data_IF_881246270900
#
_entry.id   IF_881246270900
#
_cell.length_a   1.000
_cell.length_b   1.000
_cell.length_c   1.000
_cell.angle_alpha   90.00
_cell.angle_beta   90.00
_cell.angle_gamma   90.00
#
_symmetry.space_group_name_H-M   'P 1'
#
loop_
_entity.id
_entity.type
_entity.pdbx_description
1 polymer ?
#
# COMPACT_ATOMS: atom_id res chain seq x y z
N UNK A 1 37.02 -14.69 13.49
CA UNK A 1 36.73 -13.78 11.50
C UNK A 1 35.27 -14.49 11.28
N UNK A 2 35.33 -15.92 10.65
CA UNK A 2 34.20 -16.34 10.43
C UNK A 2 32.90 -16.42 11.12
N UNK A 3 33.34 -16.79 12.62
CA UNK A 3 32.29 -16.66 13.45
C UNK A 3 31.16 -15.61 13.60
N UNK A 4 31.60 -14.53 12.90
CA UNK A 4 31.08 -12.79 12.88
C UNK A 4 30.18 -12.55 11.64
N UNK A 5 30.71 -13.54 10.92
CA UNK A 5 30.02 -13.67 9.11
C UNK A 5 28.78 -14.11 9.39
N UNK A 6 28.82 -15.48 10.10
CA UNK A 6 27.64 -16.52 10.30
C UNK A 6 26.63 -15.82 11.20
N UNK A 7 27.16 -15.14 12.36
CA UNK A 7 26.14 -14.11 12.95
C UNK A 7 25.23 -12.89 12.08
N UNK A 8 26.42 -12.47 11.26
CA UNK A 8 25.54 -11.05 10.35
C UNK A 8 24.51 -11.85 9.55
N UNK A 9 24.80 -12.87 8.96
CA UNK A 9 24.13 -13.50 8.33
C UNK A 9 22.64 -14.10 8.26
N UNK A 10 22.93 -14.46 10.11
CA UNK A 10 22.00 -15.15 10.48
C UNK A 10 20.34 -14.18 11.10
N UNK A 11 21.17 -12.22 10.73
CA UNK A 11 20.28 -11.33 11.16
C UNK A 11 19.95 -10.49 9.82
N UNK A 12 19.95 -10.98 8.92
CA UNK A 12 19.71 -10.43 7.63
C UNK A 12 18.21 -10.50 7.57
N UNK A 13 17.24 -11.52 8.22
CA UNK A 13 15.88 -11.73 7.91
C UNK A 13 15.01 -10.82 8.45
N UNK A 14 15.88 -10.14 9.93
CA UNK A 14 15.02 -9.21 10.66
C UNK A 14 15.55 -7.70 10.30
N UNK A 15 15.65 -7.88 8.95
CA UNK A 15 16.10 -6.42 8.24
C UNK A 15 15.06 -6.30 6.87
N UNK A 16 14.49 -7.55 6.36
CA UNK A 16 13.57 -7.70 5.52
C UNK A 16 12.18 -7.27 6.31
N UNK A 17 12.00 -7.42 7.11
CA UNK A 17 10.35 -7.33 7.83
C UNK A 17 10.02 -5.61 7.99
N UNK A 18 11.04 -4.39 8.27
CA UNK A 18 11.30 -3.66 8.34
C UNK A 18 11.64 -2.93 7.11
N UNK A 19 10.95 -2.79 6.08
CA UNK A 19 11.43 -2.75 4.77
C UNK A 19 9.73 -2.36 4.21
N UNK A 20 8.60 -2.82 5.11
CA UNK A 20 7.30 -3.01 4.63
C UNK A 20 6.65 -1.50 5.26
N UNK A 21 6.05 -0.83 4.11
CA UNK A 21 5.81 0.36 3.93
C UNK A 21 4.21 0.37 5.14
N UNK A 22 4.25 1.70 5.91
CA UNK A 22 3.51 1.36 7.10
C UNK A 22 1.97 1.68 6.91
N UNK A 23 1.57 2.22 5.74
CA UNK A 23 0.23 1.80 4.64
C UNK A 23 0.06 0.68 4.14
N UNK A 24 1.00 -0.41 4.02
CA UNK A 24 0.37 -1.64 3.31
C UNK A 24 0.54 -2.38 4.80
N UNK A 25 0.98 -2.13 5.68
CA UNK A 25 0.51 -3.05 7.17
C UNK A 25 -0.83 -2.36 7.75
N UNK A 26 -1.53 -1.07 7.34
CA UNK A 26 -2.36 -0.90 7.65
C UNK A 26 -4.06 -1.36 7.01
N UNK A 27 -3.32 -1.49 5.67
CA UNK A 27 -4.34 -2.19 4.38
C UNK A 27 -4.69 -3.36 4.71
N UNK A 28 -3.68 -4.10 5.08
CA UNK A 28 -3.72 -5.89 5.61
C UNK A 28 -4.09 -5.82 6.55
N UNK A 29 -3.85 -4.76 7.64
CA UNK A 29 -4.72 -5.05 9.22
C UNK A 29 -6.18 -5.15 9.29
N UNK A 30 -6.68 -4.29 8.27
CA UNK A 30 -8.63 -4.29 8.04
C UNK A 30 -8.93 -4.66 6.76
N UNK A 31 -8.25 -4.97 5.65
CA UNK A 31 -8.44 -5.77 4.98
C UNK A 31 -9.31 -7.08 5.44
N UNK A 32 -10.88 -7.56 4.65
CA UNK A 32 -11.92 -8.51 4.77
C UNK A 32 -12.43 -7.95 6.40
N UNK A 33 -11.63 -7.35 7.20
CA UNK A 33 -12.70 -7.20 8.55
C UNK A 33 -14.10 -6.61 8.47
N UNK A 34 -14.91 -7.07 9.25
CA UNK A 34 -16.20 -6.49 9.59
C UNK A 34 -16.01 -5.30 9.90
N UNK A 35 -17.33 -4.79 9.58
CA UNK A 35 -16.95 -2.83 9.78
C UNK A 35 -15.91 -2.18 8.91
N UNK A 36 -15.30 -2.45 7.83
CA UNK A 36 -14.19 -2.13 7.18
C UNK A 36 -14.59 -2.38 5.65
N UNK A 37 -14.57 -1.36 4.76
CA UNK A 37 -14.75 -1.57 3.39
C UNK A 37 -12.90 -1.29 2.78
N UNK A 38 -12.60 -1.97 2.35
CA UNK A 38 -11.20 -1.94 1.94
C UNK A 38 -11.06 -1.94 -0.04
N UNK A 39 -10.13 -1.24 -0.89
CA UNK A 39 -10.14 -1.08 -1.92
C UNK A 39 -8.76 -0.91 -2.34
N UNK A 40 -8.31 -1.89 -3.31
CA UNK A 40 -6.96 -1.66 -3.45
C UNK A 40 -7.46 -1.51 -5.14
N UNK A 41 -6.68 -0.16 -5.73
CA UNK A 41 -6.81 -0.08 -7.35
C UNK A 41 -5.36 -0.07 -7.55
N UNK A 42 -4.80 -1.33 -8.14
CA UNK A 42 -3.29 -1.26 -9.05
C UNK A 42 -3.43 0.35 -10.03
N UNK A 43 -1.92 0.26 -10.03
CA UNK A 43 -1.67 1.49 -11.15
C UNK A 43 -2.37 0.70 -12.84
N UNK A 44 -1.90 -0.37 -12.91
CA UNK A 44 -2.44 -0.77 -14.11
C UNK A 44 -4.56 -0.82 -14.34
N UNK A 45 -4.82 -0.86 -13.47
CA UNK A 45 -6.37 -1.10 -12.85
C UNK A 45 -6.77 0.78 -13.04
N UNK A 46 -6.42 1.50 -12.78
CA UNK A 46 -6.03 2.80 -13.13
C UNK A 46 -6.24 3.62 -14.26
N UNK A 47 -4.98 2.87 -14.89
CA UNK A 47 -5.06 3.36 -16.43
C UNK A 47 -5.66 2.62 -17.20
N UNK A 48 -6.38 1.15 -17.02
CA UNK A 48 -7.50 0.58 -17.58
C UNK A 48 -8.97 1.65 -17.81
N UNK A 49 -9.16 2.22 -16.47
CA UNK A 49 -10.44 3.16 -16.00
C UNK A 49 -10.12 4.13 -16.75
N UNK A 50 -9.20 5.36 -17.00
CA UNK A 50 -8.49 6.44 -17.58
C UNK A 50 -8.81 5.82 -18.87
N UNK A 51 -8.62 4.79 -19.77
CA UNK A 51 -8.20 4.21 -21.54
C UNK A 51 -10.17 4.41 -21.35
N UNK A 52 -10.75 3.89 -20.67
CA UNK A 52 -12.15 3.71 -21.08
C UNK A 52 -13.00 5.05 -20.94
N UNK A 53 -12.18 6.02 -20.12
CA UNK A 53 -12.84 7.49 -19.51
C UNK A 53 -12.77 8.38 -20.96
N UNK A 54 -12.40 8.25 -21.96
CA UNK A 54 -11.63 8.71 -23.06
C UNK A 54 -11.55 10.01 -23.07
N UNK A 55 -10.55 9.93 -21.77
CA UNK A 55 -9.60 11.38 -20.70
C UNK A 55 -7.67 10.90 -21.54
N UNK A 56 -7.75 10.08 -22.38
CA UNK A 56 -6.31 9.82 -22.83
C UNK A 56 -5.08 10.45 -23.51
N UNK A 57 -6.59 11.22 -24.39
CA UNK A 57 -5.66 12.85 -24.73
C UNK A 57 -4.86 13.65 -23.80
N UNK A 58 -5.17 13.99 -22.49
CA UNK A 58 -4.74 14.45 -21.77
C UNK A 58 -3.30 14.32 -20.93
N UNK A 59 -1.86 15.12 -21.25
CA UNK A 59 -0.76 14.58 -21.21
C UNK A 59 -0.50 14.80 -19.80
N UNK A 60 -1.67 15.76 -18.82
CA UNK A 60 -0.98 15.92 -17.63
C UNK A 60 -1.42 15.17 -16.71
N UNK A 61 -2.84 14.56 -17.26
CA UNK A 61 -3.44 13.53 -16.23
C UNK A 61 -2.97 11.78 -16.73
N UNK A 62 -2.17 11.51 -17.56
CA UNK A 62 -1.20 10.81 -18.60
C UNK A 62 0.18 10.12 -17.33
N UNK A 63 0.63 11.78 -17.14
CA UNK A 63 1.61 11.81 -16.57
C UNK A 63 1.51 11.56 -14.82
N UNK A 64 0.50 11.98 -14.00
CA UNK A 64 0.10 12.20 -12.82
C UNK A 64 -0.32 10.39 -13.00
N UNK A 65 -0.83 9.89 -13.46
CA UNK A 65 -1.38 7.70 -13.52
C UNK A 65 -0.07 7.35 -13.58
N UNK A 66 1.39 8.17 -14.62
CA UNK A 66 2.32 7.08 -14.29
C UNK A 66 3.25 7.38 -13.11
N UNK A 67 2.75 8.04 -12.64
CA UNK A 67 3.72 8.72 -11.20
C UNK A 67 2.93 7.86 -9.56
N UNK A 68 1.95 7.63 -10.18
CA UNK A 68 1.44 6.84 -9.16
C UNK A 68 1.57 5.30 -9.48
N UNK A 69 1.69 4.69 -7.95
CA UNK A 69 2.00 3.40 -8.26
C UNK A 69 0.45 2.15 -8.06
N UNK A 70 -0.35 2.60 -7.45
CA UNK A 70 -1.62 2.39 -7.22
C UNK A 70 -2.22 3.16 -5.61
N UNK A 71 -3.65 3.23 -5.57
CA UNK A 71 -4.33 3.51 -4.89
C UNK A 71 -5.10 2.82 -3.88
N UNK A 72 -4.86 3.09 -2.17
CA UNK A 72 -5.60 2.44 -1.43
C UNK A 72 -6.20 2.26 -0.18
N UNK A 73 -7.61 2.45 -0.11
CA UNK A 73 -8.40 2.96 0.31
C UNK A 73 -8.66 1.89 1.25
N UNK A 74 -9.50 2.56 2.93
CA UNK A 74 -9.88 1.94 3.98
C UNK A 74 -10.86 2.86 4.34
N UNK A 75 -11.92 2.19 4.42
CA UNK A 75 -13.31 2.89 5.23
C UNK A 75 -13.88 2.18 6.52
N UNK A 76 -13.95 2.74 7.50
CA UNK A 76 -15.07 2.25 8.54
C UNK A 76 -15.76 2.72 8.55
N UNK A 77 -17.16 2.27 8.90
CA UNK A 77 -18.13 2.13 8.71
C UNK A 77 -18.78 3.21 10.01
N UNK A 78 -17.45 3.14 11.07
CA UNK A 78 -17.62 3.91 12.87
C UNK A 78 -16.07 4.34 12.95
N UNK A 79 -16.33 5.97 13.38
CA UNK A 79 -15.14 6.27 13.89
C UNK A 79 -14.35 5.40 15.08
N UNK A 80 -13.58 4.54 14.93
CA UNK A 80 -13.32 3.76 16.56
C UNK A 80 -11.98 4.52 17.03
N UNK A 81 -11.71 4.48 18.54
CA UNK A 81 -10.13 5.11 18.72
C UNK A 81 -9.23 4.39 18.36
N UNK A 82 -9.13 2.74 18.22
CA UNK A 82 -7.98 2.36 17.90
C UNK A 82 -7.73 2.54 16.17
N UNK A 83 -8.79 2.63 15.32
CA UNK A 83 -8.22 3.32 13.86
C UNK A 83 -7.80 4.55 13.83
N UNK A 84 -7.91 5.69 14.72
CA UNK A 84 -7.50 6.54 14.78
C UNK A 84 -5.68 6.65 15.12
N UNK A 85 -5.74 5.36 16.68
CA UNK A 85 -4.62 5.63 17.10
C UNK A 85 -3.39 4.67 16.12
N UNK A 86 -4.10 4.02 14.95
CA UNK A 86 -2.94 3.19 14.16
C UNK A 86 -2.58 4.52 12.62
N UNK A 87 -3.34 5.73 12.89
CA UNK A 87 -3.13 6.12 11.84
C UNK A 87 -2.03 7.70 11.98
N UNK A 88 -1.58 7.52 13.23
CA UNK A 88 -0.70 8.38 13.95
C UNK A 88 0.79 7.70 13.64
#
# INVERSE_FOLDING_TARGET
MKKYIIFLLLMLPLALTAQQKSFKLLFDKYSGKEGYTTVGLSADMLRMVYSFSGEDSDPEMTKLLNDIKGISIVVSDRMSDEFIDDLE
#
